data_IF_110449045954
#
_entry.id   IF_110449045954
#
_cell.length_a   1.000
_cell.length_b   1.000
_cell.length_c   1.000
_cell.angle_alpha   90.00
_cell.angle_beta   90.00
_cell.angle_gamma   90.00
#
_symmetry.space_group_name_H-M   'P 1'
#
loop_
_entity.id
_entity.type
_entity.pdbx_description
1 polymer ?
#
# COMPACT_ATOMS: atom_id res chain seq x y z
N UNK A 1 -6.04 21.22 -34.88
CA UNK A 1 -5.91 20.25 -33.87
C UNK A 1 -4.65 18.99 -33.72
N UNK A 2 -3.45 19.16 -33.38
CA UNK A 2 -2.70 17.86 -33.59
C UNK A 2 -3.24 16.62 -32.92
N UNK A 3 -3.02 15.38 -34.40
CA UNK A 3 -3.90 14.10 -34.36
C UNK A 3 -2.77 13.28 -33.58
N UNK A 4 -3.86 13.05 -32.53
CA UNK A 4 -2.85 12.20 -30.91
C UNK A 4 -2.42 11.06 -32.63
N UNK A 5 -1.09 10.49 -31.66
CA UNK A 5 -0.29 9.79 -32.34
C UNK A 5 -1.03 8.59 -32.15
N UNK A 6 -0.03 7.37 -32.59
CA UNK A 6 -1.02 5.84 -32.33
C UNK A 6 -0.10 5.49 -30.82
N UNK A 7 0.57 5.94 -30.56
CA UNK A 7 1.33 6.00 -29.19
C UNK A 7 0.48 6.24 -27.85
N UNK A 8 0.03 7.31 -28.21
CA UNK A 8 -1.20 7.89 -27.34
C UNK A 8 -2.04 7.61 -26.93
N UNK A 9 -2.31 6.88 -28.24
CA UNK A 9 -4.03 6.50 -28.04
C UNK A 9 -3.82 4.64 -27.52
N UNK A 10 -2.54 4.05 -27.43
CA UNK A 10 -1.99 3.01 -26.93
C UNK A 10 -1.89 3.10 -25.06
N UNK A 11 -1.34 4.27 -25.21
CA UNK A 11 -1.16 4.68 -23.55
C UNK A 11 -2.08 4.65 -23.19
N UNK A 12 -3.35 5.66 -23.46
CA UNK A 12 -5.05 5.54 -22.92
C UNK A 12 -5.48 4.57 -22.51
N UNK A 13 -5.02 4.19 -23.26
CA UNK A 13 -6.00 2.21 -22.96
C UNK A 13 -5.32 1.75 -22.51
N UNK A 14 -4.03 1.75 -21.85
CA UNK A 14 -3.61 0.74 -21.24
C UNK A 14 -3.64 1.26 -19.57
N UNK A 15 -3.50 2.95 -19.34
CA UNK A 15 -3.45 3.79 -18.06
C UNK A 15 -4.60 3.51 -16.99
N UNK A 16 -6.30 3.07 -17.46
CA UNK A 16 -6.73 2.73 -16.71
C UNK A 16 -6.79 1.11 -16.43
N UNK A 17 -6.48 0.09 -16.79
CA UNK A 17 -5.94 -1.33 -16.47
C UNK A 17 -5.11 -1.46 -15.46
N UNK A 18 -3.91 -0.78 -15.94
CA UNK A 18 -2.70 -0.42 -15.12
C UNK A 18 -2.82 0.16 -14.23
N UNK A 19 -3.85 1.39 -13.34
CA UNK A 19 -3.97 2.15 -12.33
C UNK A 19 -4.96 1.41 -11.31
N UNK A 20 -6.07 0.61 -12.33
CA UNK A 20 -6.71 -0.09 -11.28
C UNK A 20 -6.05 -1.56 -10.77
N UNK A 21 -5.28 -2.01 -11.28
CA UNK A 21 -4.14 -2.91 -11.03
C UNK A 21 -3.09 -2.70 -9.52
N UNK A 22 -2.98 -1.84 -10.18
CA UNK A 22 -1.77 -0.91 -9.08
C UNK A 22 -2.83 -0.35 -7.77
N UNK A 23 -3.97 -0.02 -7.94
CA UNK A 23 -4.87 0.33 -6.32
C UNK A 23 -5.24 -0.80 -5.84
N UNK A 24 -5.40 -2.32 -6.79
CA UNK A 24 -6.00 -3.45 -5.97
C UNK A 24 -4.71 -4.15 -5.30
N UNK A 25 -3.05 -3.83 -6.12
CA UNK A 25 -2.29 -4.45 -5.32
C UNK A 25 -2.09 -3.37 -3.80
N UNK A 26 -2.18 -1.93 -3.78
CA UNK A 26 -2.12 -1.69 -2.62
C UNK A 26 -2.86 -1.53 -1.94
N UNK A 27 -4.44 -1.96 -1.78
CA UNK A 27 -5.45 -2.44 -1.06
C UNK A 27 -4.71 -3.79 -0.42
N UNK A 28 -4.23 -4.65 -1.23
CA UNK A 28 -4.11 -5.43 -0.75
C UNK A 28 -2.87 -6.25 -0.18
N UNK A 29 -1.32 -5.35 -0.06
CA UNK A 29 -1.10 -4.68 0.84
C UNK A 29 -1.01 -4.41 1.69
N UNK A 30 -1.97 -3.48 2.11
CA UNK A 30 -2.56 -2.95 3.40
C UNK A 30 -3.41 -3.75 3.87
N UNK A 31 -3.99 -4.79 3.55
CA UNK A 31 -4.84 -5.48 4.05
C UNK A 31 -3.41 -6.87 4.66
N UNK A 32 -2.70 -7.12 4.00
CA UNK A 32 -1.33 -8.29 4.43
C UNK A 32 -1.47 -7.61 5.59
N UNK A 33 -0.63 -6.42 5.72
CA UNK A 33 -0.10 -5.21 6.47
C UNK A 33 -0.97 -5.43 8.14
N UNK A 34 -1.96 -5.16 7.51
CA UNK A 34 -3.05 -5.34 8.70
C UNK A 34 -3.68 -6.43 9.62
N UNK A 35 -3.21 -7.66 9.01
CA UNK A 35 -3.23 -8.74 9.55
C UNK A 35 -2.03 -8.93 9.94
N UNK A 36 -0.69 -8.68 9.91
CA UNK A 36 0.59 -9.00 10.24
C UNK A 36 0.62 -8.27 11.55
N UNK A 37 -0.31 -7.24 11.95
CA UNK A 37 -0.18 -6.26 12.78
C UNK A 37 -0.91 -6.61 14.22
N UNK A 38 -2.69 -6.82 13.53
CA UNK A 38 -3.03 -7.88 14.47
C UNK A 38 -2.51 -9.36 15.24
N UNK A 39 -2.02 -9.48 14.28
CA UNK A 39 -1.37 -10.78 14.76
C UNK A 39 -0.12 -10.73 15.48
N UNK A 40 0.29 -9.53 15.47
CA UNK A 40 1.61 -9.22 16.40
C UNK A 40 1.11 -8.48 17.75
N UNK A 41 -0.01 -8.16 17.54
CA UNK A 41 -0.83 -7.84 18.63
C UNK A 41 -1.33 -8.88 19.56
N UNK A 42 -1.45 -9.89 19.27
CA UNK A 42 -2.27 -10.99 19.88
C UNK A 42 -1.17 -11.95 20.32
N UNK A 43 0.08 -11.99 19.68
CA UNK A 43 1.18 -12.90 19.86
C UNK A 43 2.57 -11.90 20.60
N UNK A 44 2.29 -10.87 20.81
CA UNK A 44 3.50 -10.13 21.39
C UNK A 44 4.87 -10.27 20.54
N UNK A 45 4.33 -10.65 19.43
CA UNK A 45 5.67 -10.82 18.62
C UNK A 45 5.66 -10.09 17.30
N UNK A 46 6.54 -9.22 16.80
CA UNK A 46 6.75 -8.49 15.76
C UNK A 46 7.61 -8.66 15.04
N UNK A 47 7.52 -9.19 13.95
CA UNK A 47 8.59 -9.85 12.75
C UNK A 47 8.85 -8.35 11.69
N UNK A 48 9.82 -7.67 12.09
CA UNK A 48 9.62 -7.48 10.82
C UNK A 48 10.68 -7.46 10.11
N UNK A 49 10.66 -7.33 8.87
CA UNK A 49 11.83 -7.53 7.70
C UNK A 49 11.83 -6.17 7.35
N UNK A 50 13.74 -6.06 7.61
CA UNK A 50 14.10 -4.55 7.60
C UNK A 50 14.69 -4.31 5.94
N UNK A 51 14.56 -3.21 5.23
CA UNK A 51 14.87 -2.90 3.97
C UNK A 51 16.35 -3.24 3.38
N UNK A 52 16.92 -3.53 4.67
CA UNK A 52 18.55 -4.17 4.61
C UNK A 52 18.93 -5.01 5.67
N UNK A 53 19.44 -6.03 5.89
CA UNK A 53 19.89 -6.82 7.16
C UNK A 53 18.91 -8.36 7.46
N UNK A 54 19.23 -9.30 7.90
CA UNK A 54 18.96 -10.17 8.66
C UNK A 54 17.13 -10.12 9.42
N UNK A 55 16.15 -10.50 8.85
CA UNK A 55 14.78 -10.61 9.61
C UNK A 55 15.18 -10.41 11.38
N UNK A 56 14.44 -9.51 11.90
CA UNK A 56 15.11 -8.83 13.32
C UNK A 56 13.20 -9.23 13.72
N UNK A 57 13.02 -9.54 15.22
CA UNK A 57 12.10 -10.35 15.62
C UNK A 57 11.88 -9.04 17.16
N UNK A 58 10.99 -8.24 17.20
CA UNK A 58 10.80 -7.27 18.42
C UNK A 58 9.94 -7.97 19.56
N UNK A 59 9.86 -8.30 20.57
CA UNK A 59 9.28 -9.19 21.42
C UNK A 59 8.70 -7.82 22.37
N UNK A 60 7.45 -8.46 22.43
CA UNK A 60 6.80 -6.86 23.56
C UNK A 60 7.45 -6.67 24.98
N UNK A 61 8.23 -8.08 25.58
CA UNK A 61 8.34 -8.70 26.80
C UNK A 61 10.32 -7.82 26.75
N UNK A 62 10.90 -7.81 25.88
CA UNK A 62 12.00 -7.60 25.98
C UNK A 62 12.48 -6.24 25.36
N UNK A 63 11.84 -6.09 24.37
CA UNK A 63 12.37 -4.59 24.08
C UNK A 63 10.49 -4.47 23.24
N UNK A 64 9.93 -3.34 24.14
CA UNK A 64 8.37 -2.61 24.09
C UNK A 64 8.60 -1.75 23.57
N UNK A 65 9.61 -0.25 23.69
CA UNK A 65 9.80 0.27 22.72
C UNK A 65 9.94 -0.21 21.09
N UNK A 66 11.26 -0.55 20.84
CA UNK A 66 11.38 -0.99 19.42
C UNK A 66 10.04 -1.96 18.96
N UNK A 67 9.57 -2.70 19.86
CA UNK A 67 7.90 -3.41 18.82
C UNK A 67 6.74 -2.35 19.03
N UNK A 68 6.87 -1.21 19.32
CA UNK A 68 5.58 -0.34 19.43
C UNK A 68 6.01 0.69 18.50
N UNK A 69 7.22 0.93 18.06
CA UNK A 69 7.93 2.00 17.31
C UNK A 69 7.99 1.40 15.71
N UNK A 70 7.99 -0.14 16.06
CA UNK A 70 8.07 -0.96 14.77
C UNK A 70 6.35 -1.14 14.21
N UNK A 71 5.62 -1.06 15.09
CA UNK A 71 4.24 -1.41 14.52
C UNK A 71 3.41 -0.20 14.36
N UNK A 72 3.96 0.68 15.23
CA UNK A 72 3.49 2.47 15.11
C UNK A 72 3.97 2.93 13.21
N UNK A 73 5.44 2.92 12.99
CA UNK A 73 5.72 2.98 11.63
C UNK A 73 5.11 2.09 10.55
N UNK A 74 5.15 0.66 10.71
CA UNK A 74 3.94 -0.26 9.93
C UNK A 74 2.38 0.37 9.72
N UNK A 75 2.57 0.73 10.45
CA UNK A 75 0.83 1.39 10.70
C UNK A 75 1.14 2.45 9.38
N UNK A 76 1.92 3.66 9.98
CA UNK A 76 1.45 4.71 9.11
C UNK A 76 1.73 4.31 7.67
N UNK A 77 2.84 3.34 7.38
CA UNK A 77 2.66 3.26 6.21
C UNK A 77 1.60 2.06 5.69
N UNK A 78 0.75 1.79 6.11
CA UNK A 78 -0.19 0.87 5.60
C UNK A 78 -1.44 2.01 5.75
N UNK A 79 -1.46 2.90 6.18
CA UNK A 79 -2.60 4.17 6.11
C UNK A 79 -1.79 5.43 4.75
N UNK A 80 -0.55 5.50 4.92
CA UNK A 80 -0.28 5.61 2.89
C UNK A 80 -1.03 5.29 1.94
N UNK A 81 -0.82 3.46 2.24
CA UNK A 81 -1.12 2.74 0.98
C UNK A 81 -2.59 3.08 0.69
N UNK A 82 -3.13 3.06 1.91
CA UNK A 82 -4.15 3.08 1.65
C UNK A 82 -5.31 4.26 1.32
N UNK A 83 -4.23 5.73 1.70
CA UNK A 83 -4.55 6.74 1.08
C UNK A 83 -4.30 7.22 -0.54
N UNK A 84 -3.60 6.14 -0.99
CA UNK A 84 -2.76 6.14 -2.29
C UNK A 84 -3.76 5.50 -2.89
N UNK A 85 -4.26 4.38 -2.50
CA UNK A 85 -5.21 3.13 -3.07
C UNK A 85 -6.71 4.37 -3.51
N UNK A 86 -7.42 5.05 -2.09
CA UNK A 86 -8.40 5.89 -2.66
C UNK A 86 -8.08 6.95 -3.44
N UNK A 87 -6.90 7.65 -3.49
CA UNK A 87 -6.79 8.26 -4.79
C UNK A 87 -6.96 8.39 -5.81
N UNK A 88 -6.59 7.11 -6.07
CA UNK A 88 -6.28 5.60 -7.34
C UNK A 88 -7.74 6.03 -8.07
N UNK A 89 -8.38 5.52 -6.58
CA UNK A 89 -9.78 5.12 -6.87
C UNK A 89 -10.63 6.02 -7.21
N UNK A 90 -10.35 7.45 -6.72
CA UNK A 90 -10.79 8.54 -6.91
C UNK A 90 -10.52 9.10 -8.36
N UNK A 91 -9.74 8.87 -8.85
CA UNK A 91 -9.00 10.01 -10.13
C UNK A 91 -9.92 8.68 -11.27
N UNK A 92 -9.92 7.58 -11.22
CA UNK A 92 -10.74 6.73 -12.03
C UNK A 92 -12.00 6.87 -11.75
N UNK A 93 -12.93 7.30 -10.66
CA UNK A 93 -14.29 7.57 -10.96
C UNK A 93 -14.61 9.27 -11.31
N UNK A 94 -13.81 9.94 -10.65
CA UNK A 94 -13.95 11.57 -11.30
C UNK A 94 -13.37 11.62 -12.41
N UNK A 95 -12.70 11.18 -13.39
CA UNK A 95 -12.44 10.99 -14.75
C UNK A 95 -13.95 10.35 -15.29
N UNK A 96 -14.88 9.85 -14.82
CA UNK A 96 -16.17 9.22 -15.13
C UNK A 96 -17.37 10.21 -15.65
N UNK A 97 -16.74 11.46 -15.12
CA UNK A 97 -17.55 13.01 -15.69
C UNK A 97 -18.56 12.75 -16.57
N UNK A 98 -19.94 12.19 -16.59
CA UNK A 98 -20.65 12.37 -18.35
C UNK A 98 -20.07 13.61 -18.70
N UNK A 99 -19.81 13.88 -20.16
CA UNK A 99 -20.04 15.48 -20.81
C UNK A 99 -21.19 15.24 -21.18
#
# INVERSE_FOLDING_TARGET
>A
MPTPTRLQRLVARLERPVLMLMAVVMVACAAMKLYLLAKALQSGVYIGVPRAGPKRIYLLATDPGDYWFSIAWDSVLCLVLLALASATGWSLIALRKPK
#
